data_IF_050142968614
#
_entry.id   IF_050142968614
#
_cell.length_a   1.000
_cell.length_b   1.000
_cell.length_c   1.000
_cell.angle_alpha   90.00
_cell.angle_beta   90.00
_cell.angle_gamma   90.00
#
_symmetry.space_group_name_H-M   'P 1'
#
loop_
_entity.id
_entity.type
_entity.pdbx_description
1 polymer ?
#
# COMPACT_ATOMS: atom_id res chain seq x y z
N UNK A 1 16.68 24.26 13.31
CA UNK A 1 16.73 23.52 12.41
C UNK A 1 15.93 22.17 12.69
N UNK A 2 16.32 21.46 13.76
CA UNK A 2 15.77 20.80 14.83
C UNK A 2 14.68 20.49 15.34
N UNK A 3 14.67 21.74 15.79
CA UNK A 3 12.88 22.31 16.29
C UNK A 3 12.05 22.33 15.29
N UNK A 4 12.24 22.80 13.84
CA UNK A 4 11.45 23.12 12.41
C UNK A 4 10.99 21.58 12.35
N UNK A 5 12.10 20.83 11.90
CA UNK A 5 11.56 19.44 11.40
C UNK A 5 11.26 18.43 12.44
N UNK A 6 11.21 18.83 13.93
CA UNK A 6 9.78 18.41 14.79
C UNK A 6 8.40 18.95 14.77
N UNK A 7 8.55 19.83 14.51
CA UNK A 7 6.97 20.56 14.43
C UNK A 7 6.80 20.19 12.66
N UNK A 8 7.71 19.61 12.09
CA UNK A 8 6.92 19.52 10.81
C UNK A 8 6.40 18.15 10.63
N UNK A 9 7.36 17.26 11.59
CA UNK A 9 6.51 15.87 11.62
C UNK A 9 5.50 15.72 12.71
N UNK A 10 4.94 16.54 13.57
CA UNK A 10 3.77 16.60 14.29
C UNK A 10 2.84 17.26 13.34
N UNK A 11 2.66 17.44 12.76
CA UNK A 11 1.61 17.89 11.75
C UNK A 11 1.96 17.05 10.58
N UNK A 12 2.80 15.48 10.31
CA UNK A 12 2.50 14.78 9.53
C UNK A 12 1.43 13.61 10.22
N UNK A 13 0.53 13.01 9.25
CA UNK A 13 -0.22 11.85 9.94
C UNK A 13 0.50 10.85 9.31
N UNK A 14 0.30 9.82 10.82
CA UNK A 14 0.53 8.50 10.61
C UNK A 14 0.78 7.80 9.07
N UNK A 15 2.46 7.74 9.19
CA UNK A 15 2.87 7.03 7.42
C UNK A 15 3.04 7.46 6.68
N UNK A 16 3.13 9.17 6.67
CA UNK A 16 3.80 10.05 5.93
C UNK A 16 5.03 10.55 6.62
N UNK A 17 5.74 11.14 5.12
CA UNK A 17 6.83 11.50 5.18
C UNK A 17 6.54 13.27 4.81
N UNK A 18 6.61 13.96 5.93
CA UNK A 18 6.31 15.40 5.36
C UNK A 18 7.84 16.27 5.75
N UNK A 19 7.87 17.45 4.36
CA UNK A 19 8.97 17.45 3.95
C UNK A 19 8.81 19.32 4.20
N UNK A 20 10.24 20.22 4.19
CA UNK A 20 10.14 21.61 4.20
C UNK A 20 10.12 21.50 2.56
N UNK A 21 10.28 22.80 2.11
CA UNK A 21 10.81 23.80 1.04
C UNK A 21 12.09 23.07 0.76
N UNK A 22 13.19 23.38 1.90
CA UNK A 22 14.30 23.14 1.86
C UNK A 22 14.73 21.86 1.21
N UNK A 23 14.20 20.99 1.64
CA UNK A 23 14.45 19.15 1.59
C UNK A 23 13.90 19.24 0.26
N UNK A 24 12.39 19.65 -0.17
CA UNK A 24 12.08 19.13 -1.64
C UNK A 24 13.02 20.04 -2.52
N UNK A 25 13.19 20.85 -2.39
CA UNK A 25 14.49 21.91 -3.53
C UNK A 25 15.67 20.78 -3.80
N UNK A 26 16.24 20.28 -2.58
CA UNK A 26 17.48 19.23 -2.30
C UNK A 26 16.63 17.96 -3.39
N UNK A 27 15.74 17.41 -3.13
CA UNK A 27 15.04 16.11 -3.69
C UNK A 27 14.89 16.26 -5.27
N UNK A 28 14.58 17.80 -5.59
CA UNK A 28 14.14 17.99 -7.32
C UNK A 28 15.73 18.33 -7.52
N UNK A 29 16.75 18.95 -6.96
CA UNK A 29 18.05 18.93 -7.70
C UNK A 29 18.88 17.30 -7.84
N UNK A 30 18.77 17.02 -6.94
CA UNK A 30 19.41 15.93 -6.81
C UNK A 30 18.74 14.25 -7.22
N UNK A 31 17.54 13.91 -6.60
CA UNK A 31 16.89 12.61 -6.66
C UNK A 31 15.76 12.58 -8.09
N UNK A 32 15.78 13.50 -8.25
CA UNK A 32 14.43 13.95 -9.58
C UNK A 32 15.38 14.75 -10.97
N UNK A 33 16.26 15.53 -10.79
CA UNK A 33 17.08 16.21 -11.68
C UNK A 33 16.39 16.95 -12.45
N UNK A 34 15.18 17.93 -11.73
CA UNK A 34 14.35 18.40 -12.29
C UNK A 34 14.75 19.98 -11.80
N UNK A 35 15.43 20.23 -10.92
CA UNK A 35 15.39 21.42 -10.07
C UNK A 35 16.71 21.99 -10.16
N UNK A 36 17.19 23.21 -9.51
CA UNK A 36 18.85 24.22 -10.18
C UNK A 36 19.52 23.11 -8.81
N UNK A 37 20.61 23.26 -9.32
CA UNK A 37 22.11 22.83 -8.27
C UNK A 37 21.86 23.24 -6.80
N UNK A 38 22.00 22.70 -5.59
CA UNK A 38 21.84 23.57 -4.45
C UNK A 38 23.17 23.43 -3.51
N UNK A 39 23.18 23.79 -2.66
CA UNK A 39 24.46 24.29 -1.87
C UNK A 39 24.87 22.89 -1.50
N UNK A 40 24.14 22.07 -1.02
CA UNK A 40 24.16 20.37 -0.47
C UNK A 40 24.10 19.18 -1.17
N UNK A 41 23.79 20.00 -2.75
CA UNK A 41 23.83 18.38 -3.76
C UNK A 41 25.17 17.53 -4.09
N UNK A 42 26.37 18.14 -3.49
CA UNK A 42 27.39 17.35 -3.58
C UNK A 42 27.83 16.18 -2.44
N UNK A 43 27.18 16.78 -1.41
CA UNK A 43 27.35 16.15 0.14
C UNK A 43 26.93 14.56 -0.01
N UNK A 44 25.41 14.67 -0.87
CA UNK A 44 24.60 13.56 -0.96
C UNK A 44 25.81 12.07 -1.22
N UNK A 45 24.97 11.22 -0.90
CA UNK A 45 25.98 9.77 -0.48
C UNK A 45 25.10 9.28 -2.18
N UNK A 46 25.69 8.84 -3.37
CA UNK A 46 25.47 8.54 -4.62
C UNK A 46 23.85 7.03 -4.47
N UNK A 47 24.63 6.38 -3.52
CA UNK A 47 24.28 5.15 -3.08
C UNK A 47 22.86 5.33 -2.75
N UNK A 48 22.31 6.39 -1.84
CA UNK A 48 21.18 6.30 -1.24
C UNK A 48 20.12 7.53 -2.08
N UNK A 49 20.99 8.00 -3.42
CA UNK A 49 20.16 8.40 -4.43
C UNK A 49 19.72 7.48 -5.14
N UNK A 50 20.28 6.91 -5.87
CA UNK A 50 20.41 5.60 -6.70
C UNK A 50 18.88 4.73 -6.13
N UNK A 51 19.29 4.43 -4.28
CA UNK A 51 18.15 3.30 -4.13
C UNK A 51 16.83 4.50 -4.03
N UNK A 52 17.06 5.71 -4.11
CA UNK A 52 15.57 6.24 -3.75
C UNK A 52 14.84 6.43 -4.92
N UNK A 53 16.08 7.05 -6.24
CA UNK A 53 14.91 6.87 -7.72
C UNK A 53 14.79 4.68 -7.75
N UNK A 54 15.03 4.65 -7.69
CA UNK A 54 14.61 2.51 -7.91
C UNK A 54 13.56 2.74 -7.44
N UNK A 55 13.21 3.73 -5.95
CA UNK A 55 11.90 3.12 -5.13
C UNK A 55 11.12 4.13 -6.02
N UNK A 56 11.54 5.25 -6.52
CA UNK A 56 10.58 6.14 -7.23
C UNK A 56 9.63 6.36 -6.48
N UNK A 57 9.92 7.88 -6.17
CA UNK A 57 8.93 8.87 -5.11
C UNK A 57 8.00 9.69 -5.52
N UNK A 58 6.76 10.26 -5.23
CA UNK A 58 5.54 10.85 -5.61
C UNK A 58 5.58 11.75 -4.49
N UNK A 59 5.49 13.56 -4.48
CA UNK A 59 5.40 14.48 -3.90
C UNK A 59 4.01 15.24 -3.95
N UNK A 60 3.44 15.69 -2.89
CA UNK A 60 2.24 16.46 -3.45
C UNK A 60 2.59 18.00 -1.93
N UNK A 61 2.30 18.86 -2.75
CA UNK A 61 2.24 20.12 -1.81
C UNK A 61 0.80 20.31 -1.34
N UNK A 62 0.88 20.27 0.14
CA UNK A 62 0.49 20.97 1.00
C UNK A 62 -0.60 22.33 1.24
N UNK A 63 0.51 23.27 1.50
CA UNK A 63 0.85 24.40 1.06
C UNK A 63 1.72 25.16 2.14
N UNK A 64 0.94 26.55 2.99
CA UNK A 64 1.39 26.72 4.04
C UNK A 64 0.60 26.06 5.48
N UNK A 65 1.79 26.03 5.92
CA UNK A 65 1.03 25.53 7.47
C UNK A 65 2.06 26.25 8.24
N UNK A 66 1.18 26.48 9.36
CA UNK A 66 1.48 27.96 10.56
C UNK A 66 1.88 26.37 11.55
N UNK A 67 3.12 26.91 11.52
CA UNK A 67 3.67 25.88 12.67
C UNK A 67 4.26 26.68 14.47
N UNK A 68 4.08 25.86 14.81
CA UNK A 68 4.10 26.71 16.65
C UNK A 68 5.08 26.67 16.51
N UNK A 69 5.22 28.27 17.32
CA UNK A 69 6.55 28.74 17.60
C UNK A 69 7.40 29.64 16.23
N UNK A 70 7.21 29.14 15.01
CA UNK A 70 7.89 30.18 13.63
C UNK A 70 6.85 31.13 13.82
N UNK A 71 7.35 32.32 13.46
CA UNK A 71 6.99 33.56 12.76
C UNK A 71 6.06 33.52 11.52
N UNK A 72 6.33 32.44 10.62
CA UNK A 72 6.44 32.80 9.74
C UNK A 72 5.45 31.48 8.93
N UNK A 73 4.20 31.02 8.50
CA UNK A 73 4.41 30.05 8.09
C UNK A 73 5.00 29.11 7.10
N UNK A 74 5.13 27.74 6.97
CA UNK A 74 6.54 27.16 6.74
C UNK A 74 5.72 26.17 4.78
N UNK A 75 5.95 25.76 4.26
CA UNK A 75 5.53 25.40 3.15
C UNK A 75 6.13 24.08 2.89
N UNK A 76 5.10 23.32 2.97
CA UNK A 76 5.47 22.14 3.23
C UNK A 76 4.41 20.60 2.18
N UNK A 77 5.45 19.58 2.03
CA UNK A 77 5.01 18.94 1.33
C UNK A 77 5.29 17.45 1.65
N UNK A 78 4.72 16.56 1.40
CA UNK A 78 4.12 15.25 1.55
C UNK A 78 4.87 14.61 0.59
N UNK A 79 5.74 13.18 0.80
CA UNK A 79 6.48 12.13 0.28
C UNK A 79 6.00 10.88 0.42
N UNK A 80 5.21 10.01 -1.11
CA UNK A 80 5.23 9.09 -0.75
C UNK A 80 6.36 8.19 -1.99
N UNK A 81 6.46 6.65 -1.69
CA UNK A 81 6.86 5.85 -2.82
C UNK A 81 5.83 5.94 -3.48
N UNK A 82 6.16 5.65 -5.06
CA UNK A 82 5.06 6.01 -6.45
C UNK A 82 4.33 4.56 -5.96
N UNK A 83 4.32 3.38 -5.53
CA UNK A 83 3.70 2.41 -5.62
C UNK A 83 2.14 2.77 -4.42
N UNK A 84 2.89 3.88 -3.33
CA UNK A 84 1.88 4.72 -2.10
C UNK A 84 1.39 5.69 -2.87
N UNK A 85 1.29 6.58 -3.57
CA UNK A 85 0.97 7.52 -3.87
C UNK A 85 -0.87 8.06 -3.83
N UNK A 86 -1.24 6.74 -4.22
CA UNK A 86 -2.84 6.87 -3.88
C UNK A 86 -3.48 7.25 -2.53
N UNK A 87 -2.48 6.72 -1.89
CA UNK A 87 -2.66 6.93 -0.06
C UNK A 87 -3.22 8.38 0.19
N UNK A 88 -2.82 8.95 -0.56
CA UNK A 88 -2.84 10.63 -0.62
C UNK A 88 -4.34 10.96 -0.90
N UNK A 89 -4.88 10.64 -2.04
CA UNK A 89 -6.20 10.60 -2.94
C UNK A 89 -7.77 9.74 -1.42
N UNK A 90 -6.70 8.98 -0.78
CA UNK A 90 -7.59 8.36 -0.22
C UNK A 90 -8.09 9.11 1.19
N UNK A 91 -6.99 9.95 1.29
CA UNK A 91 -6.78 10.99 2.74
C UNK A 91 -7.61 11.99 2.73
N UNK A 92 -7.49 12.79 1.12
CA UNK A 92 -8.57 13.77 1.00
C UNK A 92 -9.71 13.69 1.07
N UNK A 93 -10.38 12.25 0.86
CA UNK A 93 -11.58 11.56 0.87
C UNK A 93 -11.90 11.61 2.23
N UNK A 94 -11.56 10.98 2.84
CA UNK A 94 -11.81 10.77 4.46
C UNK A 94 -11.67 12.12 5.28
N UNK A 95 -10.80 13.31 4.86
CA UNK A 95 -10.68 14.64 5.50
C UNK A 95 -11.80 15.63 4.57
N UNK A 96 -12.51 14.89 3.92
CA UNK A 96 -13.01 16.01 3.79
C UNK A 96 -14.70 15.41 4.55
N UNK A 97 -15.25 16.82 4.90
CA UNK A 97 -16.57 16.86 5.92
C UNK A 97 -17.96 15.91 5.24
N UNK A 98 -17.61 14.81 5.52
CA UNK A 98 -18.60 13.86 4.96
C UNK A 98 -19.43 14.56 6.16
N UNK A 99 -21.01 14.12 6.12
CA UNK A 99 -22.08 14.78 6.77
C UNK A 99 -22.49 12.75 7.49
N UNK A 100 -21.26 12.58 7.99
CA UNK A 100 -21.55 11.75 8.68
C UNK A 100 -22.15 11.14 10.09
N UNK A 101 -23.58 11.73 9.97
CA UNK A 101 -24.90 11.34 10.62
C UNK A 101 -24.97 9.91 10.56
N UNK A 102 -24.20 9.36 11.84
CA UNK A 102 -24.69 7.90 12.15
C UNK A 102 -23.54 6.95 11.36
N UNK A 103 -23.01 5.93 11.98
CA UNK A 103 -22.16 5.28 11.84
C UNK A 103 -22.84 4.14 11.38
N UNK A 104 -22.76 4.12 10.14
CA UNK A 104 -22.41 2.61 9.10
C UNK A 104 -21.56 2.93 8.50
N UNK A 105 -20.83 1.85 8.42
CA UNK A 105 -20.16 1.63 7.61
C UNK A 105 -20.44 1.02 6.55
N UNK A 106 -20.34 1.72 5.22
CA UNK A 106 -20.57 1.73 3.78
C UNK A 106 -19.85 0.47 3.19
N UNK A 107 -20.15 -0.87 3.04
CA UNK A 107 -18.78 -1.30 2.56
C UNK A 107 -18.92 -1.31 1.52
N UNK A 108 -17.76 -1.17 0.44
CA UNK A 108 -18.05 -1.17 -1.04
C UNK A 108 -17.91 -2.25 -1.68
N UNK A 109 -18.76 -3.17 -2.38
CA UNK A 109 -18.40 -4.50 -2.90
C UNK A 109 -17.04 -4.74 -3.53
N UNK A 110 -16.71 -3.47 -4.16
CA UNK A 110 -14.94 -3.70 -4.32
C UNK A 110 -13.87 -3.96 -3.39
N UNK A 111 -13.99 -3.47 -1.80
CA UNK A 111 -13.90 -3.55 -1.10
C UNK A 111 -13.80 -4.76 -0.45
N UNK A 112 -14.93 -5.79 -0.05
CA UNK A 112 -15.05 -6.59 -0.28
C UNK A 112 -14.40 -7.58 -0.66
N UNK A 113 -14.81 -7.43 -2.40
CA UNK A 113 -13.94 -8.49 -3.40
C UNK A 113 -12.39 -8.46 -2.96
N UNK A 114 -11.93 -7.04 -2.60
CA UNK A 114 -9.98 -7.35 -2.18
C UNK A 114 -10.40 -7.52 -1.42
N UNK A 115 -10.85 -7.89 -0.23
CA UNK A 115 -10.65 -8.19 0.72
C UNK A 115 -10.66 -10.33 0.88
N UNK A 116 -12.09 -10.51 -0.14
CA UNK A 116 -11.33 -12.35 -0.55
C UNK A 116 -10.56 -12.55 -1.26
N UNK A 117 -9.76 -11.77 -2.05
CA UNK A 117 -8.64 -11.89 -2.76
C UNK A 117 -7.36 -11.80 -1.79
N UNK A 118 -7.37 -10.91 -0.69
CA UNK A 118 -6.19 -11.00 0.26
C UNK A 118 -7.00 -12.62 1.42
N UNK A 119 -7.71 -12.97 1.51
CA UNK A 119 -8.07 -14.21 1.92
C UNK A 119 -7.68 -15.92 1.37
N UNK A 120 -8.33 -15.27 -0.14
CA UNK A 120 -7.19 -16.38 -0.94
C UNK A 120 -5.72 -16.82 -1.05
N UNK A 121 -5.04 -15.52 -0.58
CA UNK A 121 -3.81 -15.34 -0.41
C UNK A 121 -3.24 -16.30 0.83
N UNK A 122 -4.19 -15.77 1.78
CA UNK A 122 -3.69 -16.22 3.54
C UNK A 122 -4.14 -18.09 3.33
N UNK A 123 -5.36 -18.70 2.17
CA UNK A 123 -5.49 -20.03 2.32
C UNK A 123 -4.51 -20.36 1.58
N UNK A 124 -3.52 -19.94 0.64
CA UNK A 124 -2.86 -20.94 -0.04
C UNK A 124 -1.69 -20.38 0.67
N UNK A 125 -1.18 -19.24 1.11
CA UNK A 125 0.10 -19.84 2.07
C UNK A 125 -0.24 -20.84 3.13
N UNK A 126 -1.28 -20.86 4.25
CA UNK A 126 -1.75 -22.13 4.73
C UNK A 126 -2.11 -23.21 4.07
N UNK A 127 -1.70 -23.78 2.89
CA UNK A 127 -0.75 -24.40 2.52
C UNK A 127 0.71 -24.50 1.57
N UNK A 128 1.06 -23.39 2.26
CA UNK A 128 2.81 -23.48 1.60
C UNK A 128 2.84 -23.20 -0.17
N UNK A 129 1.82 -22.79 -0.19
CA UNK A 129 1.34 -22.70 -2.31
C UNK A 129 1.13 -20.86 -2.36
N UNK A 130 1.28 -20.12 -2.76
CA UNK A 130 1.59 -18.61 -3.27
C UNK A 130 0.09 -18.90 -4.52
N UNK A 131 -0.98 -17.62 -3.98
CA UNK A 131 -2.43 -17.92 -5.01
C UNK A 131 -1.34 -16.74 -6.43
N UNK A 132 -1.85 -17.44 -7.46
CA UNK A 132 -1.99 -16.56 -8.66
C UNK A 132 -3.18 -16.42 -9.57
N UNK A 133 -3.13 -15.30 -9.87
CA UNK A 133 -4.72 -15.38 -10.88
C UNK A 133 -4.25 -16.34 -11.97
N UNK A 134 -5.19 -16.84 -12.73
CA UNK A 134 -4.90 -17.85 -14.03
C UNK A 134 -4.25 -17.29 -15.17
N UNK A 135 -4.43 -15.78 -15.14
CA UNK A 135 -3.92 -14.94 -16.40
C UNK A 135 -2.38 -15.10 -16.46
N UNK A 136 -1.87 -15.57 -15.42
CA UNK A 136 -0.34 -15.37 -15.49
C UNK A 136 -0.27 -16.73 -15.95
N UNK A 137 -1.03 -17.66 -16.31
CA UNK A 137 -0.52 -18.91 -17.06
C UNK A 137 -0.51 -18.94 -18.60
N UNK A 138 -1.52 -17.57 -18.96
CA UNK A 138 -0.87 -17.35 -20.47
C UNK A 138 0.36 -16.74 -20.91
N UNK A 139 1.01 -16.00 -19.90
CA UNK A 139 1.92 -15.33 -20.07
C UNK A 139 3.35 -16.46 -19.68
N UNK A 140 2.92 -17.39 -18.64
CA UNK A 140 4.31 -18.02 -18.60
C UNK A 140 4.68 -19.25 -19.42
N UNK A 141 3.17 -19.80 -20.29
CA UNK A 141 3.19 -20.77 -21.23
C UNK A 141 4.12 -20.44 -22.29
N UNK A 142 4.36 -19.40 -22.46
CA UNK A 142 5.26 -18.63 -23.96
C UNK A 142 6.57 -18.17 -23.67
N UNK A 143 6.68 -18.61 -21.99
CA UNK A 143 8.06 -18.07 -21.71
C UNK A 143 9.05 -19.46 -21.36
N UNK A 144 8.63 -20.09 -20.99
CA UNK A 144 9.88 -21.37 -20.32
C UNK A 144 10.04 -22.69 -21.17
N UNK A 145 11.33 -23.16 -20.14
CA UNK A 145 11.45 -24.71 -20.66
C UNK A 145 11.00 -25.67 -19.38
N UNK A 146 10.90 -27.16 -19.68
CA UNK A 146 9.79 -28.04 -19.52
C UNK A 146 10.15 -28.12 -17.56
N UNK A 147 11.41 -27.81 -17.70
CA UNK A 147 11.89 -28.44 -16.01
C UNK A 147 11.79 -27.50 -15.10
N UNK A 148 11.11 -25.97 -15.66
CA UNK A 148 10.88 -24.67 -14.85
C UNK A 148 9.25 -24.88 -14.52
N UNK A 149 8.87 -25.16 -15.30
CA UNK A 149 7.17 -25.25 -15.45
C UNK A 149 6.81 -26.01 -14.00
N UNK A 150 7.29 -27.54 -13.81
CA UNK A 150 6.74 -28.49 -12.79
C UNK A 150 7.34 -28.00 -11.43
N UNK A 151 8.33 -27.56 -11.14
CA UNK A 151 8.78 -26.82 -9.55
C UNK A 151 7.60 -25.50 -9.10
N UNK A 152 7.29 -24.51 -10.39
CA UNK A 152 6.46 -23.32 -10.18
C UNK A 152 5.16 -23.96 -9.92
N UNK A 153 4.72 -25.13 -10.62
CA UNK A 153 3.35 -25.62 -10.46
C UNK A 153 3.35 -26.41 -9.24
N UNK A 154 4.53 -26.56 -8.28
CA UNK A 154 3.97 -27.25 -6.95
C UNK A 154 3.82 -26.53 -5.77
N UNK A 155 4.63 -25.02 -6.33
CA UNK A 155 4.89 -24.16 -5.41
C UNK A 155 3.36 -22.81 -5.40
N UNK A 156 2.63 -22.98 -6.57
CA UNK A 156 1.55 -21.87 -6.83
C UNK A 156 0.31 -22.92 -6.93
N UNK A 157 -1.09 -21.91 -6.49
CA UNK A 157 -2.15 -22.31 -6.54
C UNK A 157 -2.33 -21.32 -7.60
N UNK A 158 -3.26 -21.67 -8.74
CA UNK A 158 -3.77 -21.43 -9.60
C UNK A 158 -5.65 -21.24 -9.36
N UNK A 159 -5.84 -19.79 -9.55
CA UNK A 159 -7.34 -19.87 -9.61
C UNK A 159 -7.74 -18.52 -10.29
N UNK A 160 -9.39 -18.67 -10.76
CA UNK A 160 -9.94 -17.52 -11.13
C UNK A 160 -10.17 -17.07 -9.56
N UNK A 161 -10.39 -15.74 -9.31
CA UNK A 161 -11.09 -15.08 -8.23
C UNK A 161 -12.24 -14.46 -7.93
N UNK A 162 -12.57 -14.43 -9.35
CA UNK A 162 -14.27 -14.13 -9.63
C UNK A 162 -15.15 -15.50 -9.36
N UNK A 163 -14.74 -16.19 -9.42
CA UNK A 163 -15.15 -17.90 -8.69
C UNK A 163 -14.92 -18.37 -7.30
N UNK A 164 -14.02 -17.60 -7.25
CA UNK A 164 -13.40 -18.07 -5.48
C UNK A 164 -13.87 -16.90 -4.25
N UNK A 165 -13.88 -15.64 -4.81
CA UNK A 165 -14.45 -14.86 -3.96
C UNK A 165 -16.10 -14.67 -3.82
N UNK A 166 -16.91 -14.37 -2.81
CA UNK A 166 -18.21 -14.40 -2.48
C UNK A 166 -19.01 -13.19 -4.01
N UNK A 167 -19.78 -13.42 -4.25
CA UNK A 167 -20.38 -13.03 -6.09
C UNK A 167 -21.26 -12.14 -5.52
N UNK A 168 -21.09 -10.72 -5.28
CA UNK A 168 -21.30 -9.40 -5.26
C UNK A 168 -21.08 -9.02 -6.30
N UNK A 169 -22.64 -8.19 -6.91
CA UNK A 169 -22.37 -7.03 -7.71
C UNK A 169 -22.99 -5.67 -7.14
N UNK A 170 -23.01 -4.07 -7.56
CA UNK A 170 -23.01 -3.32 -7.53
C UNK A 170 -24.53 -2.71 -6.79
N UNK A 171 -25.66 -3.95 -7.38
CA UNK A 171 -26.83 -4.13 -6.54
C UNK A 171 -27.08 -5.14 -5.55
N UNK A 172 -25.89 -5.65 -4.81
CA UNK A 172 -26.10 -6.21 -3.40
C UNK A 172 -26.68 -5.56 -2.40
N UNK A 173 -27.46 -6.17 -2.03
CA UNK A 173 -27.64 -6.00 -0.32
C UNK A 173 -26.81 -5.52 0.53
N UNK A 174 -26.89 -4.65 1.73
CA UNK A 174 -26.34 -4.77 2.70
C UNK A 174 -26.10 -5.99 3.76
N UNK A 175 -27.38 -6.76 3.58
CA UNK A 175 -27.23 -8.22 4.00
C UNK A 175 -26.47 -8.79 3.63
N UNK A 176 -26.63 -9.16 2.09
CA UNK A 176 -25.12 -10.10 1.29
C UNK A 176 -24.16 -10.06 1.61
N UNK A 177 -23.99 -8.61 1.90
CA UNK A 177 -21.97 -7.98 1.76
C UNK A 177 -22.37 -8.64 3.27
N UNK A 178 -22.88 -8.30 4.21
CA UNK A 178 -22.77 -8.16 5.63
C UNK A 178 -22.38 -10.11 5.92
N UNK A 179 -23.52 -10.88 5.04
CA UNK A 179 -22.71 -12.44 4.96
C UNK A 179 -21.62 -12.84 3.79
N UNK A 180 -21.52 -12.22 3.16
CA UNK A 180 -20.09 -12.11 2.87
C UNK A 180 -18.96 -11.94 3.11
N UNK A 181 -19.18 -10.66 4.38
CA UNK A 181 -18.30 -10.46 5.30
C UNK A 181 -17.87 -11.28 6.10
N UNK A 182 -18.91 -11.89 7.00
CA UNK A 182 -19.00 -13.46 8.72
C UNK A 182 -18.27 -14.62 7.55
N UNK A 183 -18.57 -14.93 6.25
CA UNK A 183 -18.15 -16.21 5.47
C UNK A 183 -16.67 -15.62 5.32
N UNK A 184 -15.96 -14.52 4.17
CA UNK A 184 -14.33 -14.40 4.85
C UNK A 184 -13.84 -14.30 5.99
N UNK A 185 -14.68 -13.79 6.96
CA UNK A 185 -13.88 -13.63 8.60
C UNK A 185 -13.64 -15.05 8.88
N UNK A 186 -14.44 -16.16 9.13
CA UNK A 186 -14.14 -17.21 8.98
C UNK A 186 -13.11 -18.08 8.65
N UNK A 187 -12.90 -17.79 7.25
CA UNK A 187 -12.15 -18.42 6.39
C UNK A 187 -10.60 -17.47 6.64
N UNK A 188 -10.35 -16.48 7.08
CA UNK A 188 -9.27 -15.92 7.39
C UNK A 188 -8.91 -16.14 8.90
N UNK A 189 -9.85 -16.32 9.78
CA UNK A 189 -9.52 -17.26 10.96
C UNK A 189 -8.81 -18.60 10.87
N UNK A 190 -9.60 -19.12 10.41
CA UNK A 190 -9.04 -20.67 9.70
C UNK A 190 -7.50 -20.45 9.14
N UNK A 191 -7.73 -19.87 8.07
CA UNK A 191 -5.93 -19.51 7.61
C UNK A 191 -4.78 -19.13 8.55
N UNK A 192 -5.03 -18.39 9.04
CA UNK A 192 -4.59 -17.82 9.96
C UNK A 192 -3.73 -18.35 11.00
N UNK A 193 -5.43 -19.67 11.57
CA UNK A 193 -4.64 -20.47 12.88
C UNK A 193 -3.89 -21.34 12.13
N UNK A 194 -3.74 -22.10 11.46
CA UNK A 194 -3.37 -22.99 10.30
C UNK A 194 -1.75 -22.47 10.19
N UNK A 195 -1.30 -21.11 9.71
CA UNK A 195 -0.20 -20.36 9.50
C UNK A 195 0.23 -20.30 11.22
N UNK A 196 -0.73 -20.52 11.99
CA UNK A 196 0.23 -20.20 13.57
C UNK A 196 0.81 -21.35 13.72
N UNK A 197 0.08 -22.67 13.50
CA UNK A 197 0.54 -24.02 13.72
C UNK A 197 1.58 -24.70 12.70
N UNK A 198 2.10 -24.21 11.71
CA UNK A 198 2.96 -24.30 11.11
C UNK A 198 4.45 -23.59 11.51
N UNK A 199 3.91 -22.70 12.14
CA UNK A 199 5.55 -21.41 12.63
C UNK A 199 5.58 -22.43 13.47
N UNK A 200 4.72 -22.47 14.39
CA UNK A 200 5.13 -23.80 15.84
C UNK A 200 5.56 -24.77 15.50
N UNK A 201 5.62 -25.30 14.51
CA UNK A 201 6.17 -27.23 13.77
C UNK A 201 7.74 -26.39 13.51
N UNK A 202 7.58 -25.36 12.55
CA UNK A 202 8.84 -25.28 11.91
C UNK A 202 9.95 -24.48 12.64
N UNK A 203 9.75 -24.24 14.25
CA UNK A 203 10.76 -23.53 15.45
C UNK A 203 11.21 -24.62 16.28
N UNK A 204 11.10 -26.28 16.00
CA UNK A 204 11.78 -27.51 16.59
C UNK A 204 12.48 -27.55 15.85
#
# INVERSE_FOLDING_TARGET
>A
MVNRAARISEHANRGQIMCSADVMREIHARVLNDGPPTPYSEYQPSQAIEAIRQIGISHFSVGEVDLEGLELPEMVSVIYPAALAHRHAIQDYLAAPSDWTSSRVQFNVTQIRQLGMVCLRLEALASSRNFRENFERIHAAAAAHADQYEEETQLCLYGDPNALVPALNDNSSDREMSVALDALSGRIENATSKLKEMSRNSSL
#
